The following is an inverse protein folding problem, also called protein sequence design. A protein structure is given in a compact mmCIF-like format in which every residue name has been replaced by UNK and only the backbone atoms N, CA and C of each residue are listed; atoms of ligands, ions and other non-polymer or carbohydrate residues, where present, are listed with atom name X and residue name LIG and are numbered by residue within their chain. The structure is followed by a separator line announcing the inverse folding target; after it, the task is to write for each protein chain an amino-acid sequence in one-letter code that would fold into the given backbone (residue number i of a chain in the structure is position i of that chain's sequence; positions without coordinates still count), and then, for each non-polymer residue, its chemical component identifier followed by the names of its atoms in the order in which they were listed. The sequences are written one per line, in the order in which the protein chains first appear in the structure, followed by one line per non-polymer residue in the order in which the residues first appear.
data_IF_730442902801
#
_entry.id   IF_730442902801
#
_cell.length_a   1.000
_cell.length_b   1.000
_cell.length_c   1.000
_cell.angle_alpha   90.00
_cell.angle_beta   90.00
_cell.angle_gamma   90.00
#
_symmetry.space_group_name_H-M   'P 1'
#
loop_
_entity.id
_entity.type
_entity.pdbx_description
1 polymer ?
#
# COMPACT_ATOMS: atom_id res chain seq x y z
N UNK A 1 42.08 45.97 -50.86
CA UNK A 1 43.79 45.77 -50.96
C UNK A 1 43.15 45.39 -49.49
N UNK A 2 43.30 43.64 -49.29
CA UNK A 2 44.02 43.14 -47.77
C UNK A 2 43.81 43.64 -46.79
N UNK A 3 43.58 43.06 -45.20
CA UNK A 3 43.57 41.34 -45.16
C UNK A 3 43.44 41.57 -43.51
N UNK A 4 42.48 41.16 -43.03
CA UNK A 4 43.02 40.73 -41.47
C UNK A 4 42.18 39.37 -41.03
N UNK A 5 42.89 38.23 -40.55
CA UNK A 5 42.61 37.18 -39.85
C UNK A 5 41.85 37.51 -38.86
N UNK A 6 41.13 36.43 -38.05
CA UNK A 6 41.22 36.21 -36.59
C UNK A 6 40.15 34.56 -37.00
N UNK A 7 40.95 33.91 -35.96
CA UNK A 7 40.60 32.73 -35.37
C UNK A 7 39.39 32.69 -34.54
N UNK A 8 38.71 31.66 -34.40
CA UNK A 8 37.77 31.27 -33.13
C UNK A 8 37.55 29.84 -33.40
N UNK A 9 38.14 28.99 -32.53
CA UNK A 9 37.75 27.49 -32.52
C UNK A 9 36.78 27.51 -31.58
N UNK A 10 35.37 26.79 -32.13
CA UNK A 10 34.43 26.22 -31.54
C UNK A 10 34.58 25.02 -30.83
N UNK A 11 35.14 24.87 -29.52
CA UNK A 11 34.90 24.01 -28.76
C UNK A 11 33.57 22.99 -28.94
N UNK A 12 33.45 21.35 -29.25
CA UNK A 12 32.50 21.01 -29.63
C UNK A 12 31.96 20.36 -27.60
N UNK A 13 31.53 20.85 -26.93
CA UNK A 13 30.75 20.05 -25.56
C UNK A 13 30.23 19.04 -26.25
N UNK A 14 30.72 17.71 -25.58
CA UNK A 14 30.22 16.47 -26.14
C UNK A 14 29.32 15.90 -24.37
N UNK A 15 27.66 16.33 -25.17
CA UNK A 15 26.95 15.69 -24.25
C UNK A 15 27.11 14.17 -23.79
N UNK A 16 27.41 14.10 -22.70
CA UNK A 16 27.21 12.27 -22.16
C UNK A 16 25.95 12.32 -21.88
N UNK A 17 25.09 11.15 -22.76
CA UNK A 17 23.61 10.67 -22.13
C UNK A 17 23.73 10.24 -20.65
N UNK A 18 23.16 11.10 -19.42
CA UNK A 18 22.85 10.34 -18.07
C UNK A 18 22.21 8.83 -18.47
N UNK A 19 22.99 7.72 -18.08
CA UNK A 19 22.10 6.65 -18.47
C UNK A 19 21.19 6.46 -17.05
N UNK A 20 20.02 6.59 -17.32
CA UNK A 20 18.63 6.10 -16.64
C UNK A 20 18.90 4.78 -16.12
N UNK A 21 18.91 4.88 -14.49
CA UNK A 21 19.03 3.98 -13.79
C UNK A 21 17.92 2.99 -13.33
N UNK A 22 17.84 2.16 -14.50
CA UNK A 22 16.71 0.89 -14.48
C UNK A 22 17.22 0.33 -12.61
N UNK A 23 16.27 0.80 -12.13
CA UNK A 23 15.82 0.53 -10.43
C UNK A 23 15.10 -1.15 -10.98
N UNK A 24 15.37 -1.79 -9.86
CA UNK A 24 14.32 -3.11 -9.48
C UNK A 24 13.43 -3.07 -9.65
N UNK A 25 12.81 -3.80 -10.74
CA UNK A 25 11.09 -3.80 -10.97
C UNK A 25 10.34 -3.85 -10.24
N UNK A 26 9.79 -2.52 -10.32
CA UNK A 26 8.67 -2.71 -8.89
C UNK A 26 7.29 -3.76 -9.54
N UNK A 27 7.78 -4.56 -8.38
CA UNK A 27 6.30 -5.60 -8.67
C UNK A 27 5.20 -5.31 -8.37
N UNK A 28 4.39 -4.61 -9.90
CA UNK A 28 3.01 -4.37 -9.52
C UNK A 28 1.90 -5.39 -9.27
N UNK A 29 2.14 -5.23 -7.98
CA UNK A 29 1.18 -6.19 -6.88
C UNK A 29 -0.39 -5.33 -7.89
N UNK A 30 -1.35 -6.68 -7.99
CA UNK A 30 -2.37 -6.22 -8.41
C UNK A 30 -3.30 -5.44 -7.01
N UNK A 31 -3.65 -3.83 -7.68
CA UNK A 31 -3.92 -2.98 -6.37
C UNK A 31 -4.92 -3.33 -5.26
N UNK A 32 -5.70 -4.54 -5.60
CA UNK A 32 -6.55 -5.39 -4.61
C UNK A 32 -6.06 -6.47 -3.55
N UNK A 33 -4.59 -6.98 -4.14
CA UNK A 33 -3.82 -7.79 -3.32
C UNK A 33 -3.03 -6.93 -1.73
N UNK A 34 -2.90 -7.04 -1.09
CA UNK A 34 -2.25 -6.61 0.19
C UNK A 34 -1.73 -7.22 0.54
N UNK A 35 -0.25 -7.57 0.01
CA UNK A 35 0.95 -8.12 0.37
C UNK A 35 1.69 -7.13 1.98
N UNK A 36 1.72 -7.73 2.66
CA UNK A 36 1.73 -7.50 3.56
C UNK A 36 3.58 -8.01 3.65
N UNK A 37 4.73 -7.12 3.33
CA UNK A 37 6.47 -7.70 3.34
C UNK A 37 6.50 -7.60 4.59
N UNK A 38 7.96 -8.43 4.68
CA UNK A 38 8.28 -8.44 6.13
C UNK A 38 7.53 -8.63 7.40
N UNK A 39 6.24 -9.25 7.38
CA UNK A 39 5.58 -9.58 8.65
C UNK A 39 6.31 -9.78 9.76
N UNK A 40 7.72 -10.45 9.74
CA UNK A 40 8.21 -11.03 11.26
C UNK A 40 8.74 -9.32 11.31
N UNK A 41 8.73 -8.31 10.76
CA UNK A 41 9.34 -7.12 10.78
C UNK A 41 8.25 -6.38 12.10
N UNK A 42 6.96 -7.18 11.66
CA UNK A 42 5.82 -6.52 12.29
C UNK A 42 5.25 -6.53 13.71
N UNK A 43 4.40 -6.16 14.46
CA UNK A 43 4.10 -6.50 15.57
C UNK A 43 2.77 -7.22 14.89
N UNK A 44 2.78 -8.44 15.11
CA UNK A 44 1.47 -9.21 15.11
C UNK A 44 0.68 -9.97 15.91
N UNK A 45 -0.41 -9.76 15.82
CA UNK A 45 -1.49 -10.11 16.40
C UNK A 45 -2.76 -11.64 16.03
N UNK A 46 -2.84 -12.41 16.58
CA UNK A 46 -3.15 -13.90 15.98
C UNK A 46 -4.86 -13.44 16.12
N UNK A 47 -5.73 -12.93 15.38
CA UNK A 47 -7.40 -12.15 15.53
C UNK A 47 -8.53 -13.80 14.26
N UNK A 48 -8.61 -14.59 15.83
CA UNK A 48 -9.71 -15.17 15.66
C UNK A 48 -11.20 -14.97 14.79
N UNK A 49 -11.38 -15.11 13.69
CA UNK A 49 -12.62 -14.61 12.96
C UNK A 49 -14.02 -16.01 12.98
N UNK A 50 -13.71 -16.17 14.24
CA UNK A 50 -14.45 -17.44 13.95
C UNK A 50 -14.86 -18.77 13.07
N UNK A 51 -15.77 -19.08 12.34
CA UNK A 51 -15.59 -20.13 11.42
C UNK A 51 -14.69 -19.86 10.20
N UNK A 52 -14.36 -18.74 9.74
CA UNK A 52 -13.45 -17.76 9.10
C UNK A 52 -11.94 -17.98 9.74
N UNK A 53 -11.31 -18.66 10.73
CA UNK A 53 -10.24 -19.36 10.99
C UNK A 53 -9.28 -17.67 11.79
N UNK A 54 -8.19 -18.32 11.93
CA UNK A 54 -7.57 -17.41 12.81
C UNK A 54 -5.88 -16.88 11.69
N UNK A 55 -6.24 -15.57 11.83
CA UNK A 55 -5.27 -14.62 10.62
C UNK A 55 -4.42 -14.07 11.67
N UNK A 56 -3.09 -13.91 11.09
CA UNK A 56 -2.23 -12.42 11.44
C UNK A 56 -2.67 -11.25 11.31
N UNK A 57 -2.65 -10.47 12.31
CA UNK A 57 -3.05 -8.71 12.09
C UNK A 57 -1.82 -7.75 12.18
N UNK A 58 -1.54 -6.98 11.78
CA UNK A 58 -0.58 -5.96 11.53
C UNK A 58 -1.39 -5.16 12.61
N UNK A 59 -0.13 -4.68 13.89
CA UNK A 59 -1.13 -3.60 15.30
C UNK A 59 -0.69 -2.48 14.46
N UNK A 60 -1.54 -1.71 14.11
CA UNK A 60 -1.46 -0.62 13.03
C UNK A 60 -1.49 0.96 14.13
N UNK A 61 -1.20 1.52 14.81
CA UNK A 61 -1.47 2.58 15.54
C UNK A 61 -1.16 3.85 15.23
N UNK A 62 -1.22 3.54 13.77
CA UNK A 62 -1.08 4.85 13.09
C UNK A 62 -3.02 4.98 12.13
N UNK A 63 -3.53 3.32 12.36
CA UNK A 63 -4.87 4.01 11.49
C UNK A 63 -5.88 3.31 12.68
N UNK A 64 -6.99 4.69 12.27
CA UNK A 64 -8.03 4.95 13.41
C UNK A 64 -8.93 3.76 13.48
N UNK A 65 -8.87 2.97 12.60
CA UNK A 65 -10.41 1.94 12.32
C UNK A 65 -9.57 0.22 11.48
N UNK A 66 -9.76 -0.48 11.95
CA UNK A 66 -9.07 -1.64 11.58
C UNK A 66 -9.62 -1.71 10.04
N UNK A 67 -8.55 -2.57 8.92
CA UNK A 67 -8.59 -2.31 8.01
C UNK A 67 -8.51 -4.03 7.03
N UNK A 68 -9.06 -4.24 6.39
CA UNK A 68 -9.14 -5.83 5.98
C UNK A 68 -8.72 -5.58 4.36
N UNK A 69 -8.14 -7.12 3.83
CA UNK A 69 -7.79 -6.94 2.80
C UNK A 69 -9.11 -7.38 2.09
N UNK A 70 -8.96 -7.10 0.67
CA UNK A 70 -10.69 -7.29 0.09
C UNK A 70 -10.29 -9.00 -0.25
N UNK A 71 -9.22 -9.29 -0.29
CA UNK A 71 -8.93 -10.93 -0.49
C UNK A 71 -9.46 -11.54 0.96
N UNK A 72 -9.00 -11.25 1.94
CA UNK A 72 -9.75 -11.95 3.28
C UNK A 72 -11.29 -11.16 3.32
N UNK A 73 -11.83 -10.30 3.34
CA UNK A 73 -13.13 -9.80 3.10
C UNK A 73 -13.96 -10.80 2.10
N UNK A 74 -13.49 -11.46 1.12
CA UNK A 74 -13.89 -12.17 0.27
C UNK A 74 -14.31 -13.42 0.86
N UNK A 75 -12.88 -13.77 1.27
CA UNK A 75 -12.69 -15.55 1.31
C UNK A 75 -13.46 -15.70 2.94
N UNK A 76 -14.37 -14.73 3.72
CA UNK A 76 -14.89 -14.77 4.70
C UNK A 76 -16.25 -14.56 4.63
N UNK A 77 -16.67 -14.04 3.29
CA UNK A 77 -17.89 -13.73 2.56
C UNK A 77 -18.73 -12.82 3.34
N UNK A 78 -17.94 -12.06 3.92
CA UNK A 78 -18.53 -10.92 4.37
C UNK A 78 -19.37 -9.98 3.79
N UNK A 79 -20.31 -9.25 5.06
CA UNK A 79 -21.23 -8.51 3.99
C UNK A 79 -21.05 -7.05 3.64
N UNK A 80 -21.02 -6.65 2.34
CA UNK A 80 -20.58 -5.48 2.19
C UNK A 80 -21.15 -4.00 3.11
N UNK A 81 -20.44 -3.04 3.22
CA UNK A 81 -20.51 -1.98 3.66
C UNK A 81 -21.25 -0.76 3.16
N UNK A 82 -20.88 0.34 3.48
CA UNK A 82 -21.13 1.98 3.01
C UNK A 82 -19.85 1.87 2.55
N UNK A 83 -19.53 2.67 1.26
CA UNK A 83 -18.05 3.32 0.60
C UNK A 83 -17.86 4.26 1.67
N UNK A 84 -16.52 4.51 2.03
CA UNK A 84 -15.82 5.63 2.97
C UNK A 84 -14.96 6.01 2.09
N UNK A 85 -15.06 7.89 2.89
CA UNK A 85 -13.40 7.86 2.92
C UNK A 85 -12.37 7.97 3.20
N UNK A 86 -11.12 7.47 3.43
CA UNK A 86 -10.06 7.07 4.23
C UNK A 86 -9.11 8.13 3.67
N UNK A 87 -8.16 9.48 4.65
CA UNK A 87 -6.76 9.26 4.59
C UNK A 87 -6.03 8.57 5.01
N UNK A 88 -4.61 8.20 4.18
CA UNK A 88 -3.74 7.73 3.94
C UNK A 88 -2.88 8.70 4.26
N UNK A 89 -1.21 8.33 4.34
CA UNK A 89 -0.47 8.88 4.25
C UNK A 89 0.48 9.61 2.98
N UNK A 90 -0.68 9.21 1.79
CA UNK A 90 -0.33 9.06 0.47
C UNK A 90 -1.50 9.85 0.27
N UNK A 91 -2.56 10.41 0.61
CA UNK A 91 -3.90 11.11 0.18
C UNK A 91 -4.77 10.68 0.92
N UNK A 92 -6.38 11.19 0.40
CA UNK A 92 -7.27 10.78 0.66
C UNK A 92 -7.96 9.88 -0.57
N UNK A 93 -8.61 8.75 -0.13
CA UNK A 93 -9.37 7.43 -0.84
C UNK A 93 -10.57 6.85 -0.53
N UNK A 94 -11.23 6.85 -1.40
CA UNK A 94 -12.72 6.61 -1.21
C UNK A 94 -12.71 4.80 -1.56
N UNK A 95 -13.04 4.06 -0.68
CA UNK A 95 -13.13 2.47 -0.41
C UNK A 95 -13.93 1.85 -0.03
N UNK A 96 -14.51 0.87 -0.40
CA UNK A 96 -15.68 -0.52 -0.12
C UNK A 96 -15.37 -0.56 1.36
N UNK A 97 -16.44 -0.79 2.34
CA UNK A 97 -15.83 -1.14 3.51
C UNK A 97 -16.55 -2.67 3.78
N UNK A 98 -16.78 -3.53 4.62
CA UNK A 98 -17.07 -5.01 4.74
C UNK A 98 -17.41 -4.90 6.18
N UNK A 99 -17.95 -5.59 6.55
CA UNK A 99 -18.92 -5.89 7.78
C UNK A 99 -18.45 -7.12 8.50
N UNK A 100 -17.83 -7.04 9.47
CA UNK A 100 -17.08 -7.99 10.12
C UNK A 100 -18.17 -7.97 11.42
N UNK A 101 -18.84 -9.50 11.52
CA UNK A 101 -19.76 -9.67 12.73
C UNK A 101 -19.00 -9.57 14.44
N UNK A 102 -17.61 -10.56 13.65
CA UNK A 102 -17.15 -10.34 15.44
C UNK A 102 -15.82 -10.93 15.21
N UNK A 103 -14.69 -10.54 16.33
CA UNK A 103 -13.39 -10.72 16.10
C UNK A 103 -12.74 -11.22 17.46
N UNK A 104 -12.37 -11.99 17.62
CA UNK A 104 -11.00 -12.26 19.03
C UNK A 104 -9.90 -12.06 18.92
N UNK A 105 -9.49 -11.00 19.72
CA UNK A 105 -7.75 -10.54 19.46
C UNK A 105 -7.26 -10.84 21.30
N UNK A 106 -6.87 -12.12 21.66
CA UNK A 106 -6.58 -12.45 23.12
C UNK A 106 -8.01 -12.66 23.86
N UNK A 107 -7.93 -11.28 24.83
CA UNK A 107 -9.41 -11.66 25.50
C UNK A 107 -9.86 -10.19 25.49
N UNK A 108 -9.24 -9.81 23.84
CA UNK A 108 -10.46 -8.68 23.62
C UNK A 108 -11.42 -9.24 22.56
N UNK A 109 -12.64 -9.30 22.63
CA UNK A 109 -13.71 -9.44 22.11
C UNK A 109 -15.12 -8.23 21.40
N UNK A 110 -14.36 -7.45 20.29
CA UNK A 110 -15.12 -6.08 19.68
C UNK A 110 -16.17 -6.52 19.14
N UNK A 111 -17.43 -5.91 19.55
CA UNK A 111 -18.63 -6.08 18.58
C UNK A 111 -18.68 -6.04 17.34
N UNK A 112 -19.13 -5.96 16.43
CA UNK A 112 -19.23 -6.19 15.16
C UNK A 112 -18.51 -4.94 14.31
N UNK A 113 -17.87 -4.94 13.92
CA UNK A 113 -17.04 -3.56 13.48
C UNK A 113 -17.83 -3.16 11.49
N UNK A 114 -17.32 -1.90 11.34
CA UNK A 114 -17.00 -2.04 9.82
C UNK A 114 -15.98 -1.48 9.44
N UNK A 115 -15.23 -2.08 8.43
CA UNK A 115 -13.96 -1.89 8.15
C UNK A 115 -13.51 -1.75 6.83
N UNK A 116 -12.57 -0.88 6.46
CA UNK A 116 -12.49 -0.39 5.18
C UNK A 116 -11.53 -1.87 4.27
N UNK A 117 -11.67 -1.87 3.23
CA UNK A 117 -10.90 -2.48 2.03
C UNK A 117 -9.87 -1.98 1.32
#
# INVERSE_FOLDING_TARGET
MERMAALVGLAVLVACPAAAQDGPPAIEAPADVLVIGEADLRMTVPADMGSGGIWPFVIDTGAERTVLSRELAERLALAPGRTVRVTTMTGVVVVPTAILPGMRISTLAPPSIEAPL
#
